data_IF_072544713015
#
_entry.id   IF_072544713015
#
_cell.length_a   1.000
_cell.length_b   1.000
_cell.length_c   1.000
_cell.angle_alpha   90.00
_cell.angle_beta   90.00
_cell.angle_gamma   90.00
#
_symmetry.space_group_name_H-M   'P 1'
#
loop_
_entity.id
_entity.type
_entity.pdbx_description
1 polymer ?
#
# COMPACT_ATOMS: atom_id res chain seq x y z
N UNK A 1 22.04 -27.63 -17.51
CA UNK A 1 22.64 -26.54 -17.52
C UNK A 1 22.64 -26.22 -16.15
N UNK A 2 21.63 -26.57 -14.73
CA UNK A 2 21.99 -26.90 -13.55
C UNK A 2 23.56 -27.04 -12.94
N UNK A 3 23.56 -28.74 -13.80
CA UNK A 3 24.78 -29.05 -13.01
C UNK A 3 25.84 -28.32 -13.39
N UNK A 4 26.03 -27.77 -14.07
CA UNK A 4 27.21 -26.68 -14.80
C UNK A 4 27.30 -25.36 -14.08
N UNK A 5 25.86 -24.88 -13.86
CA UNK A 5 26.02 -23.90 -12.90
C UNK A 5 26.74 -24.51 -11.77
N UNK A 6 26.86 -25.19 -10.75
CA UNK A 6 26.66 -25.87 -9.25
C UNK A 6 28.15 -26.12 -9.45
N UNK A 7 28.65 -26.42 -10.90
CA UNK A 7 29.94 -27.31 -10.82
C UNK A 7 30.23 -28.74 -10.89
N UNK A 8 29.16 -29.48 -11.14
CA UNK A 8 28.88 -30.68 -10.82
C UNK A 8 29.37 -31.35 -11.98
N UNK A 9 29.96 -32.36 -11.71
CA UNK A 9 30.71 -33.53 -13.61
C UNK A 9 29.05 -34.18 -13.64
N UNK A 10 28.12 -34.54 -12.59
CA UNK A 10 27.17 -35.16 -13.36
C UNK A 10 25.68 -34.78 -12.94
N UNK A 11 24.89 -34.92 -13.75
CA UNK A 11 23.73 -34.08 -13.44
C UNK A 11 22.38 -34.73 -12.97
N UNK A 12 22.74 -36.38 -12.88
CA UNK A 12 22.40 -37.15 -12.16
C UNK A 12 22.68 -37.46 -10.50
N UNK A 13 23.37 -36.24 -9.88
CA UNK A 13 23.93 -35.69 -8.73
C UNK A 13 22.96 -34.68 -8.08
N UNK A 14 22.07 -34.44 -9.24
CA UNK A 14 21.13 -33.06 -8.77
C UNK A 14 19.78 -33.75 -8.09
N UNK A 15 19.73 -33.18 -6.63
CA UNK A 15 18.14 -33.84 -6.35
C UNK A 15 17.32 -32.75 -6.87
N UNK A 16 16.42 -33.11 -7.49
CA UNK A 16 15.31 -32.27 -8.13
C UNK A 16 14.26 -31.77 -7.65
N UNK A 17 14.14 -32.26 -6.35
CA UNK A 17 12.85 -32.03 -5.49
C UNK A 17 13.24 -30.65 -4.04
N UNK A 18 14.79 -31.02 -4.33
CA UNK A 18 15.40 -29.56 -2.94
C UNK A 18 14.96 -28.06 -3.72
N UNK A 19 14.78 -27.37 -2.94
CA UNK A 19 14.86 -25.84 -3.22
C UNK A 19 16.47 -25.09 -3.67
N UNK A 20 16.08 -24.66 -4.60
CA UNK A 20 17.28 -23.73 -5.24
C UNK A 20 18.02 -23.39 -3.90
N UNK A 21 17.52 -22.90 -3.25
CA UNK A 21 18.36 -21.85 -2.00
C UNK A 21 19.16 -23.09 -0.93
N UNK A 22 18.65 -24.18 -1.24
CA UNK A 22 19.19 -25.61 -0.35
C UNK A 22 20.02 -26.29 -1.31
N UNK A 23 20.31 -25.84 -2.62
CA UNK A 23 21.26 -26.62 -3.23
C UNK A 23 22.24 -25.45 -3.51
N UNK A 24 22.58 -24.04 -2.67
CA UNK A 24 23.36 -23.27 -2.83
C UNK A 24 23.22 -22.45 -3.31
N UNK A 25 22.10 -22.23 -4.06
CA UNK A 25 21.85 -20.60 -5.20
C UNK A 25 22.01 -19.34 -4.19
N UNK A 26 22.66 -18.52 -5.12
CA UNK A 26 22.75 -17.23 -4.79
C UNK A 26 21.89 -16.24 -6.06
N UNK A 27 21.97 -15.13 -5.85
CA UNK A 27 21.37 -14.22 -6.88
C UNK A 27 22.47 -14.14 -7.85
N UNK A 28 23.24 -14.50 -8.07
CA UNK A 28 24.48 -14.58 -9.07
C UNK A 28 24.28 -15.61 -10.00
N UNK A 29 24.31 -16.78 -9.43
CA UNK A 29 23.86 -18.30 -9.90
C UNK A 29 22.49 -18.49 -10.40
N UNK A 30 21.86 -17.67 -9.76
CA UNK A 30 20.77 -17.73 -10.11
C UNK A 30 20.05 -16.77 -11.11
N UNK A 31 20.79 -15.70 -11.77
CA UNK A 31 21.09 -14.62 -13.14
C UNK A 31 21.78 -15.56 -14.28
N UNK A 32 22.46 -16.54 -13.66
CA UNK A 32 23.57 -17.15 -14.69
C UNK A 32 22.70 -18.21 -15.24
N UNK A 33 21.95 -19.41 -14.51
CA UNK A 33 20.97 -20.35 -14.98
C UNK A 33 20.11 -19.61 -15.56
N UNK A 34 19.29 -18.83 -15.29
CA UNK A 34 18.36 -17.98 -16.62
C UNK A 34 19.29 -17.66 -17.88
N UNK A 35 20.51 -17.15 -17.75
CA UNK A 35 20.88 -17.16 -19.16
C UNK A 35 21.16 -18.13 -19.84
N UNK A 36 21.78 -18.99 -19.26
CA UNK A 36 21.96 -19.92 -19.47
C UNK A 36 20.81 -21.03 -20.23
N UNK A 37 19.14 -21.13 -19.30
CA UNK A 37 18.58 -21.62 -20.23
C UNK A 37 17.70 -20.91 -20.89
N UNK A 38 17.79 -18.81 -21.37
CA UNK A 38 17.35 -18.82 -22.29
C UNK A 38 18.51 -18.37 -23.33
N UNK A 39 19.49 -19.15 -23.23
CA UNK A 39 20.15 -19.84 -24.81
C UNK A 39 19.84 -20.92 -25.31
N UNK A 40 19.94 -21.42 -24.24
CA UNK A 40 19.47 -22.75 -25.08
C UNK A 40 18.37 -23.34 -24.95
N UNK A 41 16.96 -22.48 -24.95
CA UNK A 41 15.61 -22.26 -25.23
C UNK A 41 15.18 -21.38 -26.50
N UNK A 42 16.09 -20.33 -26.37
CA UNK A 42 15.31 -19.26 -27.08
C UNK A 42 14.23 -18.91 -26.04
N UNK A 43 13.49 -18.93 -25.19
CA UNK A 43 12.79 -18.31 -24.18
C UNK A 43 13.65 -17.08 -24.03
N UNK A 44 12.80 -15.69 -22.86
CA UNK A 44 13.11 -14.31 -22.16
C UNK A 44 12.54 -15.07 -21.19
N UNK A 45 12.98 -15.82 -20.22
CA UNK A 45 12.60 -16.42 -19.09
C UNK A 45 12.69 -15.10 -17.72
N UNK A 46 12.15 -14.57 -16.52
CA UNK A 46 11.97 -13.51 -16.01
C UNK A 46 13.24 -13.48 -14.85
N UNK A 47 13.75 -12.44 -14.82
CA UNK A 47 14.60 -11.98 -13.21
C UNK A 47 14.52 -13.05 -12.43
N UNK A 48 13.31 -13.32 -12.04
CA UNK A 48 12.60 -13.96 -10.57
C UNK A 48 12.83 -15.33 -10.83
N UNK A 49 13.01 -15.87 -11.96
CA UNK A 49 12.79 -17.33 -11.69
C UNK A 49 12.45 -18.16 -11.43
N UNK A 50 13.86 -17.97 -10.30
CA UNK A 50 14.83 -19.28 -9.69
C UNK A 50 13.24 -18.97 -7.95
N UNK A 51 13.20 -17.93 -7.95
CA UNK A 51 12.44 -17.34 -6.33
C UNK A 51 10.94 -17.72 -7.27
N UNK A 52 10.34 -17.57 -8.11
CA UNK A 52 8.34 -18.01 -9.13
C UNK A 52 9.03 -19.32 -8.93
N UNK A 53 9.63 -20.05 -9.20
CA UNK A 53 9.79 -21.96 -9.69
C UNK A 53 11.32 -22.66 -8.67
N UNK A 54 10.35 -22.52 -7.14
CA UNK A 54 11.60 -22.84 -6.20
C UNK A 54 12.80 -24.30 -6.22
N UNK A 55 12.20 -25.17 -6.96
CA UNK A 55 13.00 -26.27 -6.81
C UNK A 55 12.89 -26.71 -8.65
N UNK A 56 14.03 -27.55 -8.94
CA UNK A 56 14.25 -28.00 -10.18
C UNK A 56 13.40 -28.58 -10.97
N UNK A 57 12.52 -29.00 -10.65
CA UNK A 57 11.02 -30.28 -10.87
C UNK A 57 10.10 -28.47 -11.29
N UNK A 58 9.83 -27.69 -10.60
CA UNK A 58 9.05 -26.65 -10.64
C UNK A 58 9.40 -26.18 -12.31
N UNK A 59 10.64 -25.89 -11.82
CA UNK A 59 11.24 -24.74 -13.27
C UNK A 59 11.21 -25.60 -14.44
N UNK A 60 11.45 -27.18 -14.35
CA UNK A 60 11.79 -28.03 -15.30
C UNK A 60 10.28 -27.91 -16.34
N UNK A 61 9.33 -28.31 -15.49
CA UNK A 61 8.18 -28.11 -15.93
C UNK A 61 7.81 -26.75 -16.34
N UNK A 62 7.62 -25.73 -15.75
CA UNK A 62 7.68 -24.82 -16.71
C UNK A 62 7.88 -24.03 -17.49
N UNK A 63 9.72 -24.44 -17.87
CA UNK A 63 9.74 -24.55 -19.26
C UNK A 63 9.40 -25.33 -19.99
N UNK A 64 8.72 -26.36 -19.53
CA UNK A 64 8.65 -28.04 -20.44
C UNK A 64 7.31 -27.04 -21.21
N UNK A 65 6.36 -26.47 -20.18
CA UNK A 65 5.01 -25.78 -21.00
C UNK A 65 5.42 -24.42 -21.95
N UNK A 66 6.38 -23.65 -21.47
CA UNK A 66 6.55 -23.01 -22.58
C UNK A 66 7.03 -23.02 -23.46
N UNK A 67 7.69 -24.10 -23.89
CA UNK A 67 8.67 -24.51 -25.21
C UNK A 67 7.07 -25.94 -25.93
N UNK A 68 6.34 -26.45 -25.48
CA UNK A 68 5.67 -26.81 -25.94
C UNK A 68 3.83 -26.65 -26.33
N UNK A 69 3.72 -25.13 -25.13
CA UNK A 69 2.88 -24.59 -24.98
C UNK A 69 3.30 -23.35 -26.01
N UNK A 70 4.05 -23.24 -27.09
CA UNK A 70 4.18 -22.46 -28.13
C UNK A 70 3.39 -22.97 -29.48
N UNK A 71 2.26 -23.34 -28.92
CA UNK A 71 1.40 -23.29 -30.52
C UNK A 71 0.80 -21.92 -29.79
N UNK A 72 1.24 -21.04 -30.57
CA UNK A 72 0.54 -19.65 -30.61
C UNK A 72 -1.23 -19.64 -30.38
N UNK A 73 -1.90 -19.94 -29.71
CA UNK A 73 -3.30 -19.25 -29.70
C UNK A 73 -2.63 -17.61 -29.87
N UNK A 74 -3.52 -17.33 -30.76
CA UNK A 74 -3.53 -15.44 -30.98
C UNK A 74 -3.04 -14.88 -29.82
N UNK A 75 -2.27 -14.42 -29.75
CA UNK A 75 -2.28 -13.70 -27.99
C UNK A 75 -3.25 -13.08 -27.77
N UNK A 76 -4.07 -13.43 -26.91
CA UNK A 76 -4.93 -12.66 -26.14
C UNK A 76 -4.13 -11.19 -25.27
N UNK A 77 -3.88 -11.01 -26.28
CA UNK A 77 -3.76 -9.29 -26.08
C UNK A 77 -5.02 -8.64 -25.54
N UNK A 78 -5.26 -8.68 -23.56
CA UNK A 78 -6.20 -8.37 -23.65
C UNK A 78 -6.56 -7.14 -24.53
N UNK A 79 -8.26 -7.59 -24.68
CA UNK A 79 -8.87 -6.91 -25.33
C UNK A 79 -8.61 -4.87 -25.34
N UNK A 80 -8.07 -4.33 -26.05
CA UNK A 80 -8.24 -2.47 -26.07
C UNK A 80 -9.72 -2.50 -25.56
N UNK A 81 -9.78 -2.78 -24.14
CA UNK A 81 -11.46 -2.47 -23.55
C UNK A 81 -11.12 -0.98 -23.82
N UNK A 82 -12.47 -0.42 -24.49
CA UNK A 82 -12.91 0.81 -24.78
C UNK A 82 -13.23 1.38 -23.44
N UNK A 83 -12.59 2.36 -23.77
CA UNK A 83 -12.97 3.22 -22.11
C UNK A 83 -14.60 3.03 -21.95
N UNK A 84 -15.11 2.87 -21.12
CA UNK A 84 -16.39 2.47 -20.57
C UNK A 84 -16.89 3.95 -20.04
N UNK A 85 -17.85 4.22 -20.67
CA UNK A 85 -19.03 5.15 -19.86
C UNK A 85 -19.47 4.47 -18.72
N UNK A 86 -19.19 3.27 -18.51
CA UNK A 86 -19.69 2.33 -17.05
C UNK A 86 -19.67 3.42 -15.86
N UNK A 87 -20.45 4.03 -14.95
CA UNK A 87 -20.25 4.11 -13.62
C UNK A 87 -19.49 3.57 -12.92
N UNK A 88 -18.59 4.28 -12.29
CA UNK A 88 -17.41 2.94 -11.03
C UNK A 88 -18.42 3.25 -9.40
N UNK A 89 -18.61 2.17 -9.14
CA UNK A 89 -19.37 1.67 -7.99
C UNK A 89 -18.49 1.49 -6.75
N UNK A 90 -18.44 2.33 -5.76
CA UNK A 90 -17.95 1.86 -4.68
C UNK A 90 -18.57 0.47 -3.58
N UNK A 91 -18.32 -0.09 -3.51
CA UNK A 91 -18.58 -1.88 -3.15
C UNK A 91 -18.49 -1.78 -1.46
N UNK A 92 -17.34 -1.64 -0.94
CA UNK A 92 -17.41 -1.40 0.33
C UNK A 92 -16.12 0.20 0.96
N UNK A 93 -16.17 -0.05 1.83
CA UNK A 93 -15.28 0.74 2.67
C UNK A 93 -14.67 0.28 3.51
N UNK A 94 -13.21 0.66 4.34
CA UNK A 94 -12.94 0.53 5.70
C UNK A 94 -11.93 1.70 6.19
N UNK A 95 -11.96 1.63 7.50
CA UNK A 95 -11.18 2.86 7.94
C UNK A 95 -10.87 2.40 9.46
N UNK A 96 -9.39 3.32 9.48
CA UNK A 96 -9.00 3.66 11.00
C UNK A 96 -9.29 5.17 11.18
N UNK A 97 -9.70 5.82 11.83
CA UNK A 97 -10.06 7.15 12.16
C UNK A 97 -9.72 7.76 13.67
N UNK A 98 -9.29 8.95 14.36
CA UNK A 98 -9.25 9.29 15.59
C UNK A 98 -10.79 8.87 16.02
N UNK A 99 -10.44 9.11 17.20
CA UNK A 99 -11.97 8.53 18.21
C UNK A 99 -12.28 7.07 19.04
N UNK A 100 -11.26 6.38 18.01
CA UNK A 100 -11.15 4.88 17.74
C UNK A 100 -12.43 4.27 17.02
N UNK A 101 -12.84 5.40 16.22
CA UNK A 101 -13.36 4.35 14.98
C UNK A 101 -12.73 3.48 13.85
N UNK A 102 -13.27 2.33 13.76
CA UNK A 102 -12.83 1.34 13.09
C UNK A 102 -13.63 0.93 12.15
N UNK A 103 -14.53 1.37 11.66
CA UNK A 103 -15.68 1.36 10.76
C UNK A 103 -16.50 2.48 9.86
N UNK A 104 -16.71 2.39 8.83
CA UNK A 104 -17.85 3.31 8.24
C UNK A 104 -18.63 3.31 9.16
N UNK A 105 -19.85 2.32 9.86
CA UNK A 105 -20.70 2.61 10.93
C UNK A 105 -20.31 3.64 11.92
N UNK A 106 -19.18 3.00 12.67
CA UNK A 106 -18.74 4.10 13.93
C UNK A 106 -18.27 5.26 13.16
N UNK A 107 -18.12 5.88 11.90
CA UNK A 107 -17.63 6.77 11.87
C UNK A 107 -19.21 7.70 11.87
N UNK A 108 -20.10 7.10 10.98
CA UNK A 108 -21.24 7.44 11.17
C UNK A 108 -21.89 7.85 12.68
N UNK A 109 -21.78 7.44 13.64
CA UNK A 109 -22.18 7.09 14.88
C UNK A 109 -21.45 8.14 15.82
N UNK A 110 -20.11 8.38 15.32
CA UNK A 110 -19.28 9.51 15.87
C UNK A 110 -19.76 10.97 15.28
N UNK A 111 -20.34 11.40 13.68
CA UNK A 111 -20.26 12.35 13.51
C UNK A 111 -21.96 12.88 13.64
N UNK A 112 -23.21 11.58 13.99
CA UNK A 112 -24.60 12.06 14.03
C UNK A 112 -24.29 12.59 15.76
N UNK A 113 -23.66 11.45 16.05
CA UNK A 113 -22.99 12.16 17.86
C UNK A 113 -22.54 13.81 18.45
N UNK A 114 -22.09 14.62 17.51
CA UNK A 114 -20.84 15.00 17.41
C UNK A 114 -19.73 15.50 18.32
N UNK A 115 -19.63 13.39 18.36
CA UNK A 115 -17.98 13.48 18.84
C UNK A 115 -16.81 14.04 18.59
N UNK A 116 -16.25 14.67 19.35
CA UNK A 116 -15.01 15.48 19.23
C UNK A 116 -13.85 14.74 19.45
N UNK A 117 -12.96 14.47 18.09
CA UNK A 117 -12.32 13.58 17.91
C UNK A 117 -10.72 14.12 18.35
N UNK A 118 -10.87 15.16 18.85
CA UNK A 118 -9.70 16.28 19.00
C UNK A 118 -8.34 15.61 20.17
N UNK A 119 -7.68 15.07 20.30
CA UNK A 119 -7.16 14.95 21.99
C UNK A 119 -5.73 15.42 21.76
N UNK A 120 -5.08 15.81 22.99
CA UNK A 120 -3.73 15.90 23.11
C UNK A 120 -2.42 14.98 22.43
N UNK A 121 -1.48 14.99 22.28
CA UNK A 121 -0.52 14.04 21.91
C UNK A 121 -0.36 12.76 22.19
N UNK A 122 -0.23 11.53 21.73
CA UNK A 122 -0.28 10.27 22.40
C UNK A 122 1.32 10.32 22.76
N UNK A 123 0.93 9.93 24.49
CA UNK A 123 1.72 9.31 25.34
C UNK A 123 2.73 8.18 24.81
N UNK A 124 2.30 7.10 23.84
CA UNK A 124 3.33 6.11 23.26
C UNK A 124 4.37 6.62 22.12
N UNK A 125 4.34 7.50 21.80
CA UNK A 125 4.57 8.58 20.86
C UNK A 125 6.41 9.16 21.00
N UNK A 126 6.38 9.28 22.85
CA UNK A 126 7.32 9.71 22.68
C UNK A 126 7.94 11.18 22.39
N UNK A 127 7.03 11.82 22.18
CA UNK A 127 6.67 13.36 21.43
C UNK A 127 7.27 14.04 22.51
N UNK A 128 8.05 15.29 22.76
CA UNK A 128 8.60 16.18 23.40
C UNK A 128 7.86 17.67 22.77
N UNK A 129 7.86 18.14 23.99
CA UNK A 129 7.15 19.88 23.89
C UNK A 129 8.06 20.74 23.74
N UNK A 130 9.45 19.87 23.57
CA UNK A 130 10.72 21.01 23.80
C UNK A 130 11.28 20.18 22.20
N UNK A 131 11.01 20.37 20.98
CA UNK A 131 11.64 19.86 19.46
C UNK A 131 12.55 21.46 19.03
N UNK A 132 13.76 19.93 19.06
CA UNK A 132 14.86 20.63 17.57
C UNK A 132 14.37 20.47 16.72
N UNK A 133 15.14 20.90 15.57
CA UNK A 133 14.72 20.85 14.43
C UNK A 133 15.70 21.27 13.85
N UNK A 134 16.50 20.76 12.50
CA UNK A 134 17.77 21.51 11.86
C UNK A 134 18.46 23.26 11.77
N UNK A 135 16.75 23.82 11.98
CA UNK A 135 16.49 25.40 12.10
C UNK A 135 16.67 26.19 13.22
N UNK A 136 16.88 25.20 14.62
CA UNK A 136 16.63 25.94 15.32
C UNK A 136 15.59 25.09 16.59
N UNK A 137 15.60 25.90 17.94
CA UNK A 137 14.72 25.11 19.20
C UNK A 137 13.21 25.51 19.03
N UNK A 138 12.22 24.66 18.59
CA UNK A 138 10.75 25.19 19.02
C UNK A 138 10.00 24.88 19.99
N UNK A 139 9.28 25.48 21.22
CA UNK A 139 8.86 24.85 21.93
C UNK A 139 7.32 24.77 21.77
N UNK A 140 6.94 24.19 21.93
CA UNK A 140 5.30 23.31 21.71
C UNK A 140 4.60 23.91 22.66
N UNK A 141 3.68 24.76 22.53
CA UNK A 141 2.72 25.61 24.05
C UNK A 141 1.85 23.98 24.04
N UNK A 142 1.18 23.56 24.77
CA UNK A 142 0.60 22.26 25.06
C UNK A 142 -0.75 22.45 24.69
N UNK A 143 -1.45 23.60 24.54
CA UNK A 143 -2.29 24.11 23.67
C UNK A 143 -2.27 23.67 22.32
N UNK A 144 -1.59 23.60 21.54
CA UNK A 144 -0.49 23.40 20.07
C UNK A 144 -0.39 22.01 19.88
N UNK A 145 -0.35 21.33 21.18
CA UNK A 145 0.04 19.66 21.25
C UNK A 145 -1.36 18.74 20.77
N UNK A 146 -2.17 19.18 19.94
CA UNK A 146 -3.54 18.58 19.74
C UNK A 146 -3.75 18.02 18.54
N UNK A 147 -3.96 17.24 18.26
CA UNK A 147 -4.49 16.55 17.20
C UNK A 147 -5.80 15.24 17.25
N UNK A 148 -5.92 14.92 16.03
CA UNK A 148 -6.77 13.73 15.78
C UNK A 148 -5.73 12.52 15.50
N UNK A 149 -6.07 11.77 16.54
CA UNK A 149 -4.68 10.67 16.37
C UNK A 149 -5.51 9.35 16.56
N UNK A 150 -4.83 7.83 15.85
CA UNK A 150 -4.86 7.16 16.08
C UNK A 150 -4.60 6.07 17.17
N UNK A 151 -5.61 5.48 17.84
CA UNK A 151 -4.84 5.00 18.95
C UNK A 151 -4.48 3.38 18.52
N UNK A 152 -3.05 3.16 18.97
CA UNK A 152 -2.63 1.77 18.74
C UNK A 152 -2.21 1.62 17.44
N UNK A 153 -1.50 2.86 17.08
CA UNK A 153 -1.22 2.70 15.73
C UNK A 153 0.07 2.00 15.39
N UNK A 154 0.72 1.54 16.44
CA UNK A 154 1.77 0.86 16.38
C UNK A 154 1.39 -1.37 16.33
N UNK A 155 0.37 -1.36 16.62
CA UNK A 155 -0.52 -2.67 16.51
C UNK A 155 -0.50 -3.23 15.19
N UNK A 156 0.12 -4.57 15.20
CA UNK A 156 -0.18 -5.40 13.80
C UNK A 156 -0.38 -6.87 13.96
N UNK A 157 -1.17 -7.53 13.27
CA UNK A 157 -0.84 -8.89 13.73
C UNK A 157 -0.28 -9.18 11.71
N UNK A 158 1.25 -9.29 12.76
CA UNK A 158 2.44 -9.24 11.62
C UNK A 158 2.21 -10.97 11.58
N UNK A 159 1.54 -12.13 11.86
CA UNK A 159 1.81 -13.15 11.55
C UNK A 159 0.94 -13.69 10.54
N UNK A 160 -0.39 -13.45 10.80
CA UNK A 160 -1.43 -13.15 10.14
C UNK A 160 -1.28 -13.16 9.07
N UNK A 161 -0.34 -11.66 8.94
CA UNK A 161 0.24 -11.40 6.91
C UNK A 161 1.50 -12.15 6.23
N UNK A 162 2.31 -13.26 7.32
CA UNK A 162 3.44 -14.20 7.14
C UNK A 162 4.59 -13.25 7.02
N UNK A 163 4.68 -12.02 7.86
CA UNK A 163 5.57 -10.88 7.97
C UNK A 163 6.18 -11.32 9.56
N UNK A 164 7.79 -11.32 9.06
CA UNK A 164 8.02 -11.53 10.00
C UNK A 164 8.71 -10.43 11.03
N UNK A 165 8.68 -10.66 12.97
CA UNK A 165 8.96 -9.90 13.52
C UNK A 165 9.71 -8.56 13.15
N UNK A 166 11.31 -8.77 12.41
CA UNK A 166 11.54 -8.14 12.29
C UNK A 166 11.44 -7.21 11.31
N UNK A 167 10.80 -7.99 10.17
CA UNK A 167 10.33 -6.84 9.28
C UNK A 167 9.05 -6.13 9.56
N UNK A 168 8.31 -6.30 10.56
CA UNK A 168 7.13 -5.85 10.80
C UNK A 168 7.91 -4.92 12.03
N UNK A 169 8.55 -4.99 12.69
CA UNK A 169 9.46 -3.95 13.26
C UNK A 169 9.85 -2.90 12.33
N UNK A 170 10.35 -3.04 11.44
CA UNK A 170 11.22 -1.65 10.40
C UNK A 170 9.84 -1.28 9.55
N UNK A 171 8.51 -1.91 9.90
CA UNK A 171 7.71 -1.22 8.55
C UNK A 171 6.92 -0.28 9.33
N UNK A 172 7.05 0.85 8.24
CA UNK A 172 6.38 2.11 8.48
C UNK A 172 4.81 1.77 9.25
N UNK A 173 3.97 2.41 10.49
CA UNK A 173 2.67 2.12 10.47
C UNK A 173 1.58 2.20 9.80
N UNK A 174 1.92 3.32 8.62
CA UNK A 174 1.04 3.34 7.68
C UNK A 174 0.85 2.12 6.84
N UNK A 175 2.26 1.41 6.32
CA UNK A 175 2.03 0.06 5.69
C UNK A 175 1.02 -0.95 6.41
N UNK A 176 1.51 -0.96 7.59
CA UNK A 176 0.77 -2.15 8.80
C UNK A 176 -0.89 -1.56 8.55
N UNK A 177 -1.36 -0.69 8.65
CA UNK A 177 -2.55 -0.25 9.02
C UNK A 177 -3.18 -0.03 7.48
N UNK A 178 -2.41 0.10 6.43
CA UNK A 178 -3.21 -0.06 4.68
C UNK A 178 -3.24 -1.49 4.40
N UNK A 179 -2.88 -2.37 4.73
CA UNK A 179 -2.61 -3.49 4.87
C UNK A 179 -3.74 -4.19 5.52
N UNK A 180 -3.71 -3.88 6.82
CA UNK A 180 -5.57 -4.36 7.31
C UNK A 180 -6.44 -3.82 7.14
N UNK A 181 -6.80 -2.49 6.45
CA UNK A 181 -7.78 -2.10 5.91
C UNK A 181 -8.18 -2.53 4.38
N UNK A 182 -7.06 -3.21 4.03
CA UNK A 182 -6.86 -3.76 2.90
C UNK A 182 -7.88 -4.91 2.53
N UNK A 183 -7.40 -5.87 3.37
CA UNK A 183 -7.99 -6.77 3.90
C UNK A 183 -9.38 -6.80 4.08
N UNK A 184 -9.70 -5.84 5.67
CA UNK A 184 -11.00 -5.76 5.84
C UNK A 184 -11.87 -5.57 4.84
N UNK A 185 -11.50 -4.58 3.60
CA UNK A 185 -12.57 -3.68 2.31
C UNK A 185 -13.19 -4.84 1.85
N UNK A 186 -12.41 -5.81 1.67
CA UNK A 186 -12.87 -7.24 0.78
C UNK A 186 -13.63 -7.72 1.14
N UNK A 187 -13.83 -8.18 2.80
CA UNK A 187 -14.45 -8.78 4.18
C UNK A 187 -15.90 -8.14 4.10
N UNK A 188 -15.79 -6.87 4.37
CA UNK A 188 -16.64 -5.91 4.14
C UNK A 188 -17.85 -6.09 2.64
N UNK A 189 -16.87 -6.51 1.81
CA UNK A 189 -17.78 -6.51 0.20
C UNK A 189 -18.32 -8.18 0.40
N UNK A 190 -17.60 -9.39 1.08
CA UNK A 190 -18.23 -10.16 1.24
C UNK A 190 -17.29 -11.11 0.10
N UNK A 191 -16.34 -10.68 -0.47
CA UNK A 191 -15.21 -11.32 -0.98
C UNK A 191 -14.03 -11.85 -0.29
N UNK A 192 -14.11 -12.83 -0.11
CA UNK A 192 -12.62 -13.74 -0.01
C UNK A 192 -11.67 -13.10 -0.03
N UNK A 193 -10.61 -12.82 0.47
CA UNK A 193 -9.21 -11.71 0.23
C UNK A 193 -8.24 -12.86 -0.24
N UNK A 194 -8.47 -13.86 -0.42
CA UNK A 194 -7.41 -15.19 -0.97
C UNK A 194 -8.14 -15.52 -2.14
N UNK A 195 -9.38 -15.09 -2.80
CA UNK A 195 -10.13 -15.75 -4.04
C UNK A 195 -9.79 -14.72 -5.45
N UNK A 196 -9.40 -13.41 -4.70
CA UNK A 196 -8.48 -12.27 -5.76
C UNK A 196 -7.45 -12.41 -5.98
N UNK A 197 -6.48 -13.33 -5.24
CA UNK A 197 -5.47 -13.95 -5.75
C UNK A 197 -5.11 -14.32 -7.30
N UNK A 198 -3.81 -13.33 -7.72
CA UNK A 198 -3.68 -13.68 -9.33
C UNK A 198 -4.72 -12.92 -10.07
N UNK A 199 -5.84 -12.06 -9.62
CA UNK A 199 -6.19 -11.33 -9.95
C UNK A 199 -5.96 -9.95 -10.86
N UNK A 200 -6.60 -8.90 -11.48
CA UNK A 200 -6.21 -7.81 -12.26
C UNK A 200 -6.72 -7.13 -11.08
N UNK A 201 -6.04 -6.84 -9.97
CA UNK A 201 -7.06 -5.71 -9.07
C UNK A 201 -5.77 -4.91 -8.83
N UNK A 202 -6.14 -3.32 -8.83
CA UNK A 202 -5.43 -1.80 -8.73
C UNK A 202 -5.29 -1.74 -7.46
N UNK A 203 -4.46 -1.14 -7.30
CA UNK A 203 -4.12 -0.56 -5.49
C UNK A 203 -3.09 0.84 -5.63
N UNK A 204 -4.12 1.61 -5.39
CA UNK A 204 -3.92 3.19 -5.87
C UNK A 204 -3.97 3.89 -4.27
N UNK A 205 -3.41 3.82 -3.72
CA UNK A 205 -2.76 4.87 -2.34
C UNK A 205 -1.88 6.01 -2.23
N UNK A 206 -2.86 6.96 -1.40
CA UNK A 206 -1.77 8.06 -1.50
C UNK A 206 -1.22 8.07 0.23
N UNK A 207 -0.25 8.67 0.15
CA UNK A 207 0.37 8.93 1.77
C UNK A 207 1.09 10.81 1.39
N UNK A 208 1.13 11.04 3.09
CA UNK A 208 2.71 12.49 2.96
C UNK A 208 3.29 11.98 3.53
N UNK A 209 4.64 11.94 3.24
CA UNK A 209 5.75 11.82 4.55
C UNK A 209 5.89 10.27 4.79
N UNK A 210 6.96 9.92 5.13
CA UNK A 210 6.98 8.85 6.02
C UNK A 210 8.40 8.53 6.69
N UNK A 211 8.41 9.25 7.68
CA UNK A 211 9.21 9.74 8.94
C UNK A 211 10.01 8.17 9.64
N UNK A 212 8.96 7.45 9.58
CA UNK A 212 9.29 6.21 10.84
C UNK A 212 10.50 5.62 10.32
N UNK A 213 11.45 5.85 9.42
CA UNK A 213 12.72 5.69 8.98
C UNK A 213 14.08 6.13 9.94
N UNK A 214 13.40 7.45 10.41
CA UNK A 214 14.43 8.09 11.76
C UNK A 214 14.09 7.66 12.64
N UNK A 215 13.20 7.15 13.29
CA UNK A 215 13.29 6.24 14.77
C UNK A 215 14.14 4.82 14.69
N UNK A 216 14.50 4.60 13.26
CA UNK A 216 15.24 2.90 13.06
C UNK A 216 16.49 3.30 13.20
N UNK A 217 17.00 4.01 13.04
CA UNK A 217 18.50 4.71 13.07
C UNK A 217 19.49 3.82 14.08
N UNK A 218 18.73 3.88 14.95
CA UNK A 218 19.54 2.73 16.14
C UNK A 218 18.64 1.57 16.12
N UNK A 219 18.18 1.03 15.85
CA UNK A 219 17.45 -0.29 16.07
C UNK A 219 18.04 -1.37 15.02
N UNK A 220 19.33 -2.06 15.60
CA UNK A 220 20.07 -3.27 14.76
C UNK A 220 19.28 -4.13 14.43
N UNK A 221 17.73 -4.48 14.97
CA UNK A 221 17.10 -5.76 14.84
C UNK A 221 16.32 -5.36 13.38
N UNK A 222 16.15 -3.73 13.10
CA UNK A 222 15.08 -3.29 12.14
C UNK A 222 16.65 -3.01 10.35
N UNK A 223 17.13 -3.97 10.92
CA UNK A 223 18.62 -3.41 10.17
C UNK A 223 18.06 -4.30 8.73
N UNK A 224 18.45 -4.17 7.44
CA UNK A 224 18.15 -5.33 5.93
C UNK A 224 16.89 -5.00 5.63
N UNK A 225 15.63 -4.10 6.47
CA UNK A 225 14.09 -4.01 6.38
C UNK A 225 14.03 -2.45 5.96
N UNK A 226 14.69 -1.61 6.71
CA UNK A 226 14.74 -0.33 7.06
C UNK A 226 14.19 0.41 5.31
N UNK A 227 14.52 0.00 4.14
CA UNK A 227 14.04 0.34 2.94
C UNK A 227 12.92 0.34 2.77
N UNK A 228 12.74 -1.15 2.44
CA UNK A 228 11.68 -1.66 1.80
C UNK A 228 10.14 -1.60 3.14
N UNK A 229 10.16 -1.28 4.22
CA UNK A 229 9.18 -1.47 5.76
C UNK A 229 9.16 0.24 5.46
N UNK A 230 9.82 1.33 4.57
CA UNK A 230 9.62 3.09 4.45
C UNK A 230 9.59 3.33 3.27
N UNK A 231 10.02 2.82 1.96
CA UNK A 231 10.00 3.18 0.82
C UNK A 231 8.64 3.51 0.60
N UNK A 232 8.11 4.49 -0.57
CA UNK A 232 6.75 5.15 -0.49
C UNK A 232 6.29 4.14 -1.63
N UNK A 233 7.12 3.49 -2.32
CA UNK A 233 6.40 2.51 -3.49
C UNK A 233 6.12 1.37 -2.89
N UNK A 234 6.45 0.95 -1.98
CA UNK A 234 6.29 -0.27 -1.08
C UNK A 234 4.86 -0.25 -0.63
N UNK A 235 4.45 1.16 -0.40
CA UNK A 235 3.41 1.31 0.74
C UNK A 235 2.07 0.36 -0.53
N UNK A 236 1.75 0.89 -1.67
CA UNK A 236 1.11 0.03 -2.72
C UNK A 236 1.43 -1.74 -3.29
N UNK A 237 2.59 -1.15 -3.24
CA UNK A 237 3.45 -2.92 -3.76
C UNK A 237 3.46 -4.15 -2.43
N UNK A 238 3.37 -3.23 -1.63
CA UNK A 238 2.87 -4.53 -0.22
C UNK A 238 1.92 -4.89 -0.09
N UNK A 239 0.93 -4.01 -0.55
CA UNK A 239 -0.54 -4.71 -0.34
C UNK A 239 -1.09 -5.77 -1.87
N UNK A 240 -0.40 -5.42 -2.83
CA UNK A 240 -0.64 -6.41 -3.99
C UNK A 240 0.58 -7.37 -3.92
N UNK A 241 1.61 -7.34 -3.04
CA UNK A 241 2.30 -8.76 -2.77
C UNK A 241 1.70 -9.63 -1.89
N UNK A 242 1.50 -9.30 -0.83
CA UNK A 242 0.71 -10.24 0.37
C UNK A 242 -0.38 -10.68 0.19
N UNK A 243 -1.41 -9.92 -0.88
CA UNK A 243 -2.84 -10.75 -1.66
C UNK A 243 -2.39 -11.34 -2.55
N UNK A 244 -1.58 -11.11 -3.46
CA UNK A 244 -1.43 -11.67 -4.51
C UNK A 244 -1.76 -10.67 -5.64
N UNK A 245 -2.37 -9.65 -5.95
CA UNK A 245 -2.58 -9.07 -6.47
C UNK A 245 -1.51 -8.86 -8.01
N UNK A 246 -2.23 -8.92 -9.10
CA UNK A 246 -1.96 -8.59 -10.21
C UNK A 246 -1.87 -7.10 -11.52
N UNK A 247 -2.91 -6.38 -10.46
CA UNK A 247 -3.16 -5.09 -11.26
C UNK A 247 -2.17 -3.96 -10.98
N UNK A 248 -2.28 -2.68 -11.41
CA UNK A 248 -1.63 -1.41 -11.16
C UNK A 248 -1.35 -1.28 -9.45
N UNK A 249 -0.35 -1.30 -9.00
CA UNK A 249 0.02 -0.46 -7.41
C UNK A 249 0.99 0.37 -7.71
N UNK A 250 -0.06 1.68 -7.08
CA UNK A 250 0.78 3.33 -7.25
C UNK A 250 0.69 3.73 -5.93
N UNK A 251 1.78 4.47 -5.56
CA UNK A 251 1.74 5.50 -4.66
C UNK A 251 1.89 6.78 -4.96
N UNK A 252 0.55 7.47 -4.01
CA UNK A 252 0.51 9.16 -4.66
C UNK A 252 0.83 9.46 -3.12
N UNK A 253 1.55 10.70 -3.34
CA UNK A 253 2.05 12.19 -2.96
C UNK A 253 1.58 13.59 -3.83
N UNK A 254 0.20 14.10 -3.64
CA UNK A 254 -0.26 14.92 -3.95
C UNK A 254 -0.41 16.01 -2.71
N UNK A 255 -0.24 15.67 -1.25
CA UNK A 255 0.09 16.31 -0.23
C UNK A 255 -1.38 15.70 0.38
N UNK A 256 -2.77 16.56 1.09
CA UNK A 256 -3.72 16.72 1.04
C UNK A 256 -4.95 16.01 0.31
N UNK A 257 -4.88 15.70 -1.29
CA UNK A 257 -5.40 15.89 -2.53
C UNK A 257 -5.05 14.39 -2.60
N UNK A 258 -3.79 13.77 -1.79
CA UNK A 258 -3.32 12.46 -2.32
C UNK A 258 -4.51 11.41 -2.51
N UNK A 259 -4.97 11.15 -1.66
CA UNK A 259 -6.11 9.69 -1.66
C UNK A 259 -7.50 10.11 -2.80
N UNK A 260 -7.79 11.71 -3.23
CA UNK A 260 -8.65 11.48 -3.87
C UNK A 260 -8.10 11.62 -5.43
N UNK A 261 -6.80 11.90 -5.47
CA UNK A 261 -6.25 11.53 -6.65
C UNK A 261 -5.92 10.13 -6.59
N UNK A 262 -5.67 9.21 -5.78
CA UNK A 262 -5.76 7.86 -5.86
C UNK A 262 -6.81 7.20 -6.35
N UNK A 263 -8.23 7.66 -5.61
CA UNK A 263 -9.42 7.37 -6.21
C UNK A 263 -9.78 7.78 -8.08
N UNK A 264 -9.24 8.67 -8.08
CA UNK A 264 -8.91 9.35 -9.77
C UNK A 264 -8.27 8.45 -10.57
N UNK A 265 -7.46 8.11 -10.55
CA UNK A 265 -6.19 6.88 -10.91
C UNK A 265 -7.19 5.71 -10.81
N UNK A 266 -7.23 5.59 -9.84
CA UNK A 266 -8.06 3.78 -10.26
C UNK A 266 -9.59 3.76 -10.93
N UNK A 267 -10.53 4.86 -10.70
CA UNK A 267 -11.51 5.26 -11.51
C UNK A 267 -11.34 4.88 -13.14
N UNK A 268 -10.01 5.40 -13.29
CA UNK A 268 -9.66 5.62 -14.77
C UNK A 268 -9.44 4.43 -15.05
N UNK A 269 -8.09 3.64 -14.12
CA UNK A 269 -7.68 2.10 -14.15
C UNK A 269 -8.58 1.30 -14.82
N UNK A 270 -10.39 1.44 -14.16
CA UNK A 270 -11.33 0.36 -14.22
C UNK A 270 -11.91 0.62 -15.37
N UNK A 271 -12.33 2.09 -15.81
CA UNK A 271 -12.24 2.22 -17.04
C UNK A 271 -11.67 2.24 -18.18
N UNK A 272 -10.71 1.81 -18.32
CA UNK A 272 -9.63 1.30 -19.44
C UNK A 272 -9.35 -0.21 -19.54
N UNK A 273 -10.31 -0.79 -17.54
CA UNK A 273 -9.87 -2.17 -18.39
C UNK A 273 -8.50 -2.72 -17.83
N UNK A 274 -7.87 -2.04 -17.19
CA UNK A 274 -6.52 -2.12 -16.70
C UNK A 274 -6.14 -2.89 -15.41
N UNK A 275 -7.52 -2.72 -14.90
CA UNK A 275 -8.13 -4.03 -13.53
C UNK A 275 -9.30 -4.20 -13.62
N UNK A 276 -9.85 -5.04 -13.06
CA UNK A 276 -11.82 -5.32 -12.98
C UNK A 276 -11.84 -4.95 -11.35
N UNK A 277 -11.12 -4.78 -10.19
CA UNK A 277 -11.16 -4.36 -9.10
C UNK A 277 -10.63 -3.33 -8.54
N UNK A 278 -10.65 -2.09 -8.02
CA UNK A 278 -9.63 -1.48 -7.67
C UNK A 278 -9.69 -1.25 -6.13
N UNK A 279 -8.34 -1.24 -5.11
CA UNK A 279 -8.37 -0.61 -3.92
C UNK A 279 -8.01 0.96 -4.32
N UNK A 280 -8.62 1.98 -3.55
CA UNK A 280 -8.45 3.52 -3.21
C UNK A 280 -8.42 3.95 -2.31
N UNK A 281 -7.55 4.68 -1.76
CA UNK A 281 -7.44 5.15 -0.42
C UNK A 281 -6.08 6.11 0.07
N UNK A 282 -6.10 6.16 1.34
CA UNK A 282 -4.92 6.98 1.78
C UNK A 282 -4.22 6.94 3.32
N UNK A 283 -3.59 6.81 3.44
CA UNK A 283 -2.79 6.55 5.12
C UNK A 283 -2.06 7.67 5.55
N UNK A 284 -1.92 8.21 6.58
CA UNK A 284 -1.39 8.74 7.55
C UNK A 284 -1.17 8.14 8.74
N UNK A 285 0.02 7.96 9.53
CA UNK A 285 0.25 8.11 10.58
C UNK A 285 1.73 9.14 11.25
N UNK A 286 1.47 9.81 11.94
CA UNK A 286 2.68 10.71 12.02
C UNK A 286 4.02 10.08 13.26
N UNK A 287 4.60 9.26 13.27
CA UNK A 287 5.91 8.58 13.79
C UNK A 287 6.71 9.84 14.54
N UNK A 288 6.76 10.97 14.02
CA UNK A 288 7.31 11.90 14.43
C UNK A 288 6.60 13.32 14.38
N UNK A 289 6.98 14.11 15.87
CA UNK A 289 5.68 15.55 15.97
C UNK A 289 7.08 16.85 14.51
N UNK A 290 7.50 16.24 13.41
CA UNK A 290 8.00 17.54 12.68
C UNK A 290 7.14 18.45 11.85
N UNK A 291 5.93 17.60 11.54
CA UNK A 291 4.75 18.49 10.82
C UNK A 291 3.90 19.15 11.81
N UNK A 292 4.03 19.24 13.06
CA UNK A 292 3.99 20.19 13.97
C UNK A 292 4.50 21.68 14.44
N UNK A 293 5.98 20.83 14.36
CA UNK A 293 7.03 21.85 14.56
C UNK A 293 6.59 23.22 12.83
N UNK A 294 6.85 22.46 11.97
CA UNK A 294 6.88 23.25 10.73
C UNK A 294 5.61 23.98 10.96
N UNK A 295 4.81 23.54 10.86
CA UNK A 295 3.19 24.43 10.59
C UNK A 295 3.11 25.08 11.91
N UNK A 296 3.52 25.13 13.25
CA UNK A 296 4.17 26.00 14.04
C UNK A 296 4.57 26.88 14.11
N UNK A 297 5.77 27.12 13.24
CA UNK A 297 6.78 27.97 12.73
C UNK A 297 5.86 28.91 11.08
N UNK A 298 5.28 28.38 10.88
CA UNK A 298 4.17 28.83 9.36
C UNK A 298 3.07 29.77 10.54
N UNK A 299 2.87 29.67 11.64
CA UNK A 299 1.52 30.21 12.30
C UNK A 299 0.57 29.48 11.69
N UNK A 300 0.37 28.22 10.79
CA UNK A 300 -0.94 27.73 10.15
C UNK A 300 -1.80 26.76 11.24
N UNK A 301 -1.22 26.50 12.54
CA UNK A 301 -2.23 25.55 13.22
C UNK A 301 -2.91 26.19 14.14
N UNK A 302 -4.45 25.46 14.65
CA UNK A 302 -5.24 25.93 15.04
C UNK A 302 -4.33 25.73 16.82
N UNK A 303 -4.53 27.13 17.45
CA UNK A 303 -4.59 26.81 19.19
C UNK A 303 -4.75 25.70 19.81
N UNK A 304 -6.25 25.32 19.56
CA UNK A 304 -6.93 24.57 19.61
C UNK A 304 -6.97 22.76 18.72
N UNK A 305 -6.37 22.99 17.94
CA UNK A 305 -6.17 21.71 17.11
C UNK A 305 -7.14 21.45 16.60
N UNK A 306 -8.42 22.30 16.02
CA UNK A 306 -9.24 22.15 15.15
C UNK A 306 -9.82 22.91 13.90
N UNK A 307 -10.14 22.20 13.04
CA UNK A 307 -10.35 23.17 12.01
C UNK A 307 -11.89 23.78 11.87
N UNK A 308 -12.07 25.50 12.14
CA UNK A 308 -12.88 26.19 12.30
C UNK A 308 -13.36 26.53 10.64
N UNK A 309 -13.28 25.77 10.03
CA UNK A 309 -13.69 25.87 8.23
C UNK A 309 -14.94 26.91 8.34
N UNK A 310 -14.86 27.97 7.27
CA UNK A 310 -15.78 29.02 7.09
C UNK A 310 -16.38 29.68 8.38
N UNK A 311 -15.79 29.73 9.56
CA UNK A 311 -16.25 30.42 10.72
C UNK A 311 -15.52 31.49 11.01
N UNK A 312 -16.33 32.64 11.76
CA UNK A 312 -15.50 34.15 11.70
C UNK A 312 -14.51 33.78 12.85
N UNK A 313 -14.29 32.92 13.91
CA UNK A 313 -13.23 32.31 14.30
C UNK A 313 -12.01 31.71 13.72
N UNK A 314 -11.85 31.31 12.11
CA UNK A 314 -11.08 30.42 12.05
C UNK A 314 -9.54 31.14 12.19
N UNK A 315 -8.64 30.24 12.64
CA UNK A 315 -7.52 30.44 13.20
C UNK A 315 -6.09 29.60 13.10
N UNK A 316 -6.33 28.83 11.82
CA UNK A 316 -5.55 27.75 11.49
C UNK A 316 -6.22 26.58 11.58
N UNK A 317 -5.76 25.19 11.18
CA UNK A 317 -6.12 23.93 11.21
C UNK A 317 -5.27 23.08 12.13
N UNK A 318 -6.40 21.99 12.35
CA UNK A 318 -5.63 20.94 12.96
C UNK A 318 -4.84 19.79 12.00
N UNK A 319 -4.11 19.02 12.68
CA UNK A 319 -3.44 17.61 12.30
C UNK A 319 -4.15 16.61 12.21
N UNK A 320 -4.42 15.41 11.92
CA UNK A 320 -4.57 14.28 11.99
C UNK A 320 -4.34 12.83 11.25
N UNK A 321 -4.07 11.78 11.99
CA UNK A 321 -4.38 10.81 11.62
C UNK A 321 -5.20 9.95 10.91
N UNK A 322 -5.24 8.86 9.59
CA UNK A 322 -6.09 7.90 9.65
C UNK A 322 -5.90 7.12 8.63
N UNK A 323 -6.59 6.34 7.99
CA UNK A 323 -6.51 5.09 6.85
C UNK A 323 -7.95 4.67 6.42
N UNK A 324 -7.82 5.15 5.44
CA UNK A 324 -9.06 4.78 4.75
C UNK A 324 -9.25 4.35 3.59
N UNK A 325 -10.02 3.03 3.33
CA UNK A 325 -10.11 2.33 2.09
C UNK A 325 -11.41 2.35 1.24
N UNK A 326 -11.16 2.33 0.04
CA UNK A 326 -12.24 2.10 -0.63
C UNK A 326 -12.41 1.10 -1.76
N UNK A 327 -13.20 -0.40 -1.98
CA UNK A 327 -13.19 -1.00 -2.86
C UNK A 327 -14.01 -0.76 -3.98
N UNK A 328 -13.33 -0.41 -4.93
CA UNK A 328 -13.94 -0.13 -6.51
C UNK A 328 -14.23 -1.09 -7.66
N UNK A 329 -15.21 -0.83 -8.29
CA UNK A 329 -15.92 -2.12 -9.49
C UNK A 329 -16.43 -1.04 -10.66
N UNK A 330 -16.77 -1.28 -11.91
CA UNK A 330 -17.68 -0.97 -12.40
C UNK A 330 -19.10 -1.32 -12.36
N UNK A 331 -19.95 -0.57 -12.24
CA UNK A 331 -21.59 -0.85 -11.72
C UNK A 331 -21.63 -2.03 -12.52
N UNK A 332 -21.61 -2.44 -13.73
CA UNK A 332 -22.28 -3.74 -13.94
C UNK A 332 -21.81 -4.81 -13.82
N UNK A 333 -20.41 -4.31 -13.66
CA UNK A 333 -19.58 -5.73 -12.93
C UNK A 333 -20.14 -5.89 -11.20
N UNK A 334 -19.92 -5.12 -10.47
CA UNK A 334 -20.40 -5.25 -9.28
C UNK A 334 -22.34 -5.70 -9.52
N UNK A 335 -22.98 -5.14 -10.06
CA UNK A 335 -24.47 -5.71 -10.54
C UNK A 335 -24.51 -7.25 -10.75
N UNK A 336 -23.27 -7.84 -12.19
CA UNK A 336 -23.41 -8.93 -12.50
C UNK A 336 -22.79 -9.95 -11.25
N UNK A 337 -22.02 -9.67 -10.55
CA UNK A 337 -21.48 -10.28 -9.72
C UNK A 337 -22.08 -10.41 -8.02
N UNK A 338 -23.26 -9.75 -8.10
CA UNK A 338 -24.00 -9.46 -6.88
C UNK A 338 -23.04 -8.84 -5.47
N UNK A 339 -22.26 -7.99 -5.94
CA UNK A 339 -21.45 -6.99 -4.99
C UNK A 339 -22.20 -5.97 -4.49
N UNK A 340 -22.18 -5.32 -3.21
CA UNK A 340 -22.86 -4.49 -2.58
C UNK A 340 -22.50 -3.36 -3.16
N UNK A 341 -23.62 -2.42 -3.47
CA UNK A 341 -23.19 -0.98 -4.20
C UNK A 341 -23.53 0.17 -3.25
N UNK A 342 -22.48 0.50 -2.40
CA UNK A 342 -22.68 1.64 -1.63
C UNK A 342 -22.85 3.04 -2.01
N UNK A 343 -22.26 3.17 -3.11
CA UNK A 343 -22.08 4.57 -3.72
C UNK A 343 -21.58 4.65 -5.25
N UNK A 344 -21.79 5.81 -6.20
CA UNK A 344 -21.51 5.46 -7.38
C UNK A 344 -20.39 7.30 -7.28
N UNK A 345 -19.14 6.81 -8.16
CA UNK A 345 -18.61 7.71 -8.20
C UNK A 345 -18.83 8.62 -9.83
N UNK A 346 -19.73 9.32 -9.49
CA UNK A 346 -20.21 9.66 -11.03
C UNK A 346 -19.19 10.94 -12.05
N UNK A 347 -17.77 11.23 -10.94
CA UNK A 347 -17.32 12.06 -12.20
C UNK A 347 -15.81 12.12 -11.15
N UNK A 348 -14.87 12.55 -11.13
CA UNK A 348 -13.37 13.17 -11.09
C UNK A 348 -12.69 13.36 -11.76
N UNK A 349 -12.05 14.83 -11.72
CA UNK A 349 -10.89 15.29 -12.04
C UNK A 349 -9.49 16.13 -11.09
N UNK A 350 -8.75 16.36 -11.56
CA UNK A 350 -7.38 16.71 -10.94
C UNK A 350 -6.89 18.37 -11.97
N UNK A 351 -6.65 19.64 -10.73
CA UNK A 351 -6.75 20.31 -11.53
C UNK A 351 -5.51 21.51 -10.60
N UNK A 352 -4.75 21.88 -11.55
CA UNK A 352 -3.80 22.76 -10.70
C UNK A 352 -4.53 24.63 -10.61
N UNK A 353 -4.41 25.40 -9.56
CA UNK A 353 -4.25 26.42 -9.95
C UNK A 353 -3.49 27.21 -10.66
N UNK A 354 -2.52 27.32 -10.89
CA UNK A 354 -1.09 28.19 -11.46
C UNK A 354 -0.27 28.86 -10.45
N UNK A 355 -0.18 29.51 -10.56
CA UNK A 355 0.58 30.89 -9.94
C UNK A 355 -0.79 31.69 -8.61
N UNK A 356 -0.91 30.71 -7.87
CA UNK A 356 -2.01 31.25 -6.85
C UNK A 356 -1.34 31.69 -5.40
N UNK A 357 -1.88 32.33 -4.81
CA UNK A 357 -1.24 33.08 -3.60
C UNK A 357 -1.80 32.26 -2.46
N UNK A 358 -2.11 31.11 -2.53
CA UNK A 358 -2.24 29.76 -1.20
C UNK A 358 -1.59 28.64 -1.14
#
# INVERSE_FOLDING_TARGET
ELAAVLGLHDAASVDTTRAFRDLGFDSLTAVELRNRLNTVTGLRLPATLVFDYPSVRVLADFVHEQLIGAQTVPGDQPPVVAVTDDPIAIVAMSCRLPGGVSSPEQLWQALAGGVDAVTAWPADRGWDTTLTADTGEVTMVPETCRGGFIRDAGGFDAEFFGISPREALAMDPQQRLLLETAWEVFERAGIDPMSVRGQRVGVFAGTNGQHYASLLRTVAEAAGYVATGNGASVLSGRVSYVLGLEGPAVTVDTACSSSLVALHLAAQSLRSGECALALAGGVTVMGVADMFVEFTRQGGLAPDGRCKAFAAAADGFGLAEGAVVLLLERLSDAQRLGHPVVAIVRGSAVNQDGASNG
#
